data_IF_491537968346
#
_entry.id   IF_491537968346
#
_cell.length_a   1.000
_cell.length_b   1.000
_cell.length_c   1.000
_cell.angle_alpha   90.00
_cell.angle_beta   90.00
_cell.angle_gamma   90.00
#
_symmetry.space_group_name_H-M   'P 1'
#
loop_
_entity.id
_entity.type
_entity.pdbx_description
1 polymer ?
#
# COMPACT_ATOMS: atom_id res chain seq x y z
N UNK A 1 -6.06 -10.10 9.52
CA UNK A 1 -5.29 -9.17 9.97
C UNK A 1 -5.24 -9.06 8.54
N UNK A 2 -4.42 -7.33 8.48
CA UNK A 2 -4.16 -6.46 7.00
C UNK A 2 -2.44 -6.32 7.10
N UNK A 3 -2.07 -5.86 6.22
CA UNK A 3 -0.95 -5.57 5.96
C UNK A 3 -0.79 -4.49 4.75
N UNK A 4 -0.35 -3.71 5.02
CA UNK A 4 0.73 -2.50 4.40
C UNK A 4 1.78 -2.58 3.47
N UNK A 5 1.90 -2.84 2.16
CA UNK A 5 3.68 -2.78 1.69
C UNK A 5 3.78 -1.72 1.07
N UNK A 6 5.15 -1.01 0.74
CA UNK A 6 6.05 -0.91 0.57
C UNK A 6 6.86 -1.26 -0.42
N UNK A 7 6.86 -1.49 -1.99
CA UNK A 7 8.24 -1.72 -2.94
C UNK A 7 8.52 -1.05 -3.49
N UNK A 8 10.06 -0.81 -3.54
CA UNK A 8 10.82 -0.11 -4.57
C UNK A 8 11.83 -0.94 -5.35
N UNK A 9 11.82 -0.79 -6.66
CA UNK A 9 12.65 -1.46 -7.04
C UNK A 9 12.75 -3.34 -7.01
N UNK A 10 11.44 -3.81 -7.00
CA UNK A 10 11.09 -5.00 -6.93
C UNK A 10 11.19 -5.74 -5.04
N UNK A 11 11.71 -4.90 -4.89
CA UNK A 11 11.84 -5.33 -3.01
C UNK A 11 11.19 -4.54 -1.73
N UNK A 12 10.39 -5.54 -1.09
CA UNK A 12 10.23 -5.08 0.37
C UNK A 12 10.75 -3.97 1.23
N UNK A 13 10.44 -2.76 0.71
CA UNK A 13 11.10 -1.67 1.57
C UNK A 13 10.46 -1.51 2.91
N UNK A 14 9.08 -1.36 2.76
CA UNK A 14 8.19 -1.34 4.25
C UNK A 14 7.26 -2.61 4.09
N UNK A 15 6.64 -2.93 5.64
CA UNK A 15 5.82 -3.65 5.44
C UNK A 15 5.38 -3.55 7.11
N UNK A 16 3.87 -3.01 7.33
CA UNK A 16 3.06 -3.41 8.52
C UNK A 16 1.86 -3.64 8.83
N UNK A 17 1.65 -4.82 9.56
CA UNK A 17 0.45 -5.30 10.07
C UNK A 17 -0.54 -4.38 10.67
N UNK A 18 -1.16 -4.43 10.85
CA UNK A 18 -2.44 -3.82 11.22
C UNK A 18 -3.89 -4.73 11.41
N UNK A 19 -4.88 -4.06 11.92
CA UNK A 19 -5.92 -5.47 12.51
C UNK A 19 -7.06 -4.89 12.06
N UNK A 20 -7.30 -4.04 11.16
CA UNK A 20 -8.45 -3.89 10.65
C UNK A 20 -8.45 -3.03 9.14
N UNK A 21 -9.21 -3.73 7.90
CA UNK A 21 -9.32 -3.52 6.64
C UNK A 21 -8.93 -1.95 5.87
N UNK A 22 -9.55 -1.15 6.88
CA UNK A 22 -10.00 0.26 6.93
C UNK A 22 -9.00 0.52 7.18
N UNK A 23 -8.53 0.97 8.15
CA UNK A 23 -7.24 1.02 8.57
C UNK A 23 -5.95 0.67 7.73
N UNK A 24 -5.73 -0.45 7.35
CA UNK A 24 -4.68 -0.52 5.66
C UNK A 24 -4.97 0.17 4.81
N UNK A 25 -6.01 0.57 4.15
CA UNK A 25 -6.61 1.22 3.23
C UNK A 25 -6.62 2.34 3.23
N UNK A 26 -6.41 3.26 4.89
CA UNK A 26 -6.05 4.53 5.28
C UNK A 26 -4.87 4.41 5.51
N UNK A 27 -4.05 3.87 5.66
CA UNK A 27 -2.76 4.09 5.97
C UNK A 27 -1.89 3.90 4.15
N UNK A 28 -2.16 2.93 3.24
CA UNK A 28 -1.94 3.19 2.16
C UNK A 28 -1.80 4.26 1.51
N UNK A 29 -3.37 5.11 1.42
CA UNK A 29 -3.21 6.13 1.19
C UNK A 29 -2.66 7.28 1.54
N UNK A 30 -2.51 7.46 3.23
CA UNK A 30 -1.33 8.34 3.29
C UNK A 30 -0.29 8.18 3.34
N UNK A 31 0.22 7.43 3.08
CA UNK A 31 1.52 6.78 2.97
C UNK A 31 1.72 6.92 1.18
N UNK A 32 0.58 7.15 -0.12
CA UNK A 32 0.29 7.46 -1.17
C UNK A 32 0.35 8.98 -1.58
N UNK A 33 -0.15 9.69 -0.11
CA UNK A 33 -0.23 11.23 -0.53
C UNK A 33 1.01 11.46 -0.44
N UNK A 34 2.11 10.96 0.75
CA UNK A 34 3.35 11.61 0.92
C UNK A 34 4.33 11.24 0.14
N UNK A 35 4.28 10.12 -0.90
CA UNK A 35 4.79 9.74 -1.94
C UNK A 35 4.39 9.87 -3.07
N UNK A 36 3.22 11.45 -3.39
CA UNK A 36 2.66 11.11 -4.48
C UNK A 36 2.10 10.40 -5.40
N UNK A 37 1.23 9.31 -4.68
CA UNK A 37 1.50 8.12 -4.98
C UNK A 37 -0.01 8.40 -5.83
N UNK A 38 -0.59 7.78 -6.98
CA UNK A 38 -1.74 7.61 -7.98
C UNK A 38 -2.29 6.27 -7.67
N UNK A 39 -3.75 6.41 -7.26
CA UNK A 39 -4.82 5.34 -6.86
C UNK A 39 -4.71 4.63 -8.58
N UNK A 40 -4.41 3.20 -8.61
CA UNK A 40 -4.70 2.30 -9.55
C UNK A 40 -4.90 1.31 -9.53
N UNK A 41 -6.27 0.65 -10.12
CA UNK A 41 -7.20 -0.69 -9.87
C UNK A 41 -6.59 -1.32 -9.13
N UNK A 42 -6.98 -1.67 -7.88
CA UNK A 42 -6.59 -2.76 -6.71
C UNK A 42 -7.29 -3.87 -7.37
N UNK A 43 -6.43 -5.08 -8.31
CA UNK A 43 -6.94 -6.01 -8.34
C UNK A 43 -7.12 -7.23 -7.24
N UNK A 44 -5.98 -7.71 -7.09
CA UNK A 44 -6.04 -8.84 -5.57
C UNK A 44 -5.92 -7.99 -4.77
N UNK A 45 -5.44 -6.71 -4.61
CA UNK A 45 -5.14 -5.97 -3.54
C UNK A 45 -6.19 -4.98 -2.96
N UNK A 46 -6.56 -4.41 -1.50
CA UNK A 46 -7.27 -3.96 -0.90
C UNK A 46 -7.30 -2.17 -1.75
N UNK A 47 -6.13 -2.04 -1.55
CA UNK A 47 -5.91 -0.31 -2.09
C UNK A 47 -4.35 -0.92 -2.78
N UNK A 48 -4.28 -0.35 -4.15
CA UNK A 48 -3.14 -0.44 -4.58
C UNK A 48 -2.74 1.32 -5.29
N UNK A 49 -1.50 1.58 -5.01
CA UNK A 49 -1.02 2.79 -5.18
C UNK A 49 0.56 3.17 -5.99
N UNK A 50 0.44 3.51 -7.19
CA UNK A 50 2.06 3.66 -8.03
C UNK A 50 2.33 5.49 -7.58
N UNK A 51 3.77 4.85 -6.86
CA UNK A 51 4.79 6.18 -6.34
C UNK A 51 5.64 6.26 -7.68
N UNK A 52 6.25 7.54 -7.97
CA UNK A 52 7.37 8.22 -8.83
C UNK A 52 8.88 6.74 -8.42
N UNK A 53 9.09 5.74 -6.83
CA UNK A 53 9.87 5.31 -6.12
C UNK A 53 9.36 3.60 -6.80
N UNK A 54 8.26 3.48 -6.78
CA UNK A 54 7.86 2.22 -6.35
C UNK A 54 5.75 1.82 -6.31
N UNK A 55 5.88 0.94 -5.34
CA UNK A 55 4.06 0.68 -5.39
C UNK A 55 3.65 0.40 -4.19
N UNK A 56 2.57 1.60 -3.10
CA UNK A 56 1.93 1.14 -1.92
C UNK A 56 1.09 -0.04 -2.29
N UNK A 57 0.69 -1.21 -1.74
CA UNK A 57 -0.73 -1.97 -1.89
C UNK A 57 -1.22 -1.79 0.00
N UNK A 58 -2.23 -1.99 0.32
CA UNK A 58 -2.91 -2.82 1.22
C UNK A 58 -3.20 -4.26 0.77
N UNK A 59 -3.05 -4.78 1.85
CA UNK A 59 -3.51 -6.46 1.41
C UNK A 59 -4.14 -7.03 2.61
N UNK A 60 -4.39 -8.17 2.45
CA UNK A 60 -4.83 -9.44 3.25
C UNK A 60 -3.84 -10.16 3.49
N UNK A 61 -3.65 -10.95 4.99
CA UNK A 61 -2.30 -11.62 5.58
C UNK A 61 -3.25 -13.07 5.50
#
# INVERSE_FOLDING_TARGET
MYRVLIERDGQTYFQKDVATEAYAVYEARELADVGNGVMVAPGADLARYETPTGVIRAVTR
#
